data_IF_044615627263
#
_entry.id   IF_044615627263
#
_cell.length_a   1.000
_cell.length_b   1.000
_cell.length_c   1.000
_cell.angle_alpha   90.00
_cell.angle_beta   90.00
_cell.angle_gamma   90.00
#
_symmetry.space_group_name_H-M   'P 1'
#
loop_
_entity.id
_entity.type
_entity.pdbx_description
1 polymer ?
#
# COMPACT_ATOMS: atom_id res chain seq x y z
N UNK A 1 4.88 41.88 -40.71
CA UNK A 1 4.45 40.42 -40.99
C UNK A 1 4.97 39.23 -39.55
N UNK A 2 5.89 39.82 -39.05
CA UNK A 2 6.15 39.19 -37.64
C UNK A 2 6.00 38.68 -36.64
N UNK A 3 5.14 39.84 -36.23
CA UNK A 3 4.47 40.72 -35.10
C UNK A 3 3.43 39.18 -34.76
N UNK A 4 2.62 38.93 -36.08
CA UNK A 4 1.49 37.75 -35.75
C UNK A 4 2.14 36.46 -35.94
N UNK A 5 3.26 35.77 -36.25
CA UNK A 5 3.99 34.61 -36.35
C UNK A 5 4.62 34.30 -35.01
N UNK A 6 4.96 35.94 -33.90
CA UNK A 6 5.02 35.61 -33.00
C UNK A 6 4.01 35.19 -31.54
N UNK A 7 3.23 35.29 -31.77
CA UNK A 7 1.96 34.72 -31.36
C UNK A 7 1.40 33.50 -31.33
N UNK A 8 1.62 32.97 -32.21
CA UNK A 8 1.69 31.41 -32.93
C UNK A 8 2.05 30.51 -31.51
N UNK A 9 3.61 31.00 -31.61
CA UNK A 9 4.85 30.31 -30.96
C UNK A 9 4.86 30.59 -29.41
N UNK A 10 4.03 31.34 -29.32
CA UNK A 10 3.48 31.16 -27.78
C UNK A 10 2.74 30.44 -27.01
N UNK A 11 1.60 30.14 -27.59
CA UNK A 11 0.83 28.73 -27.46
C UNK A 11 1.13 27.45 -27.37
N UNK A 12 2.33 27.19 -28.51
CA UNK A 12 2.58 25.81 -28.05
C UNK A 12 3.36 25.36 -26.62
N UNK A 13 3.65 26.16 -25.64
CA UNK A 13 4.23 26.57 -24.37
C UNK A 13 3.17 25.64 -23.41
N UNK A 14 1.62 25.43 -23.29
CA UNK A 14 1.03 25.43 -22.23
C UNK A 14 0.08 24.21 -23.01
N UNK A 15 0.14 23.60 -23.68
CA UNK A 15 -0.43 22.21 -24.21
C UNK A 15 0.21 21.08 -23.56
N UNK A 16 1.31 21.25 -22.80
CA UNK A 16 1.95 20.05 -21.92
C UNK A 16 1.29 20.01 -20.33
N UNK A 17 0.16 19.24 -20.43
CA UNK A 17 -0.28 18.92 -18.93
C UNK A 17 0.42 17.87 -18.47
N UNK A 18 0.77 17.66 -17.09
CA UNK A 18 1.10 16.15 -17.05
C UNK A 18 -0.26 15.12 -16.89
N UNK A 19 -0.75 14.49 -17.67
CA UNK A 19 -1.12 13.16 -17.54
C UNK A 19 -0.89 12.80 -16.31
N UNK A 20 -1.83 13.02 -14.94
CA UNK A 20 -1.80 12.11 -13.88
C UNK A 20 -2.21 10.79 -14.28
N UNK A 21 -0.84 9.82 -14.29
CA UNK A 21 -0.83 8.24 -14.05
C UNK A 21 -2.01 8.34 -13.15
N UNK A 22 -3.30 7.32 -13.64
CA UNK A 22 -4.37 7.10 -12.30
C UNK A 22 -3.84 6.18 -11.80
N UNK A 23 -2.75 5.52 -12.34
CA UNK A 23 -2.14 4.04 -11.30
C UNK A 23 -1.13 4.47 -10.75
N UNK A 24 -1.04 6.05 -10.34
CA UNK A 24 -0.47 6.76 -9.20
C UNK A 24 -1.62 7.07 -8.10
N UNK A 25 -2.87 7.22 -8.44
CA UNK A 25 -4.29 7.56 -7.63
C UNK A 25 -3.64 6.19 -6.61
N UNK A 26 -4.16 5.16 -6.52
CA UNK A 26 -4.37 4.45 -5.71
C UNK A 26 -3.17 2.98 -5.79
N UNK A 27 -3.03 2.35 -4.64
CA UNK A 27 -1.84 1.31 -4.40
C UNK A 27 -2.51 0.23 -5.07
N UNK A 28 -1.66 -0.46 -5.85
CA UNK A 28 -1.84 -1.21 -6.74
C UNK A 28 -2.36 -2.37 -6.13
N UNK A 29 -2.96 -3.48 -6.95
CA UNK A 29 -3.56 -4.44 -5.91
C UNK A 29 -2.65 -5.60 -5.30
N UNK A 30 -1.77 -5.74 -6.04
CA UNK A 30 -0.31 -6.35 -6.08
C UNK A 30 0.54 -5.77 -4.75
N UNK A 31 0.39 -4.47 -4.47
CA UNK A 31 1.15 -4.15 -3.41
C UNK A 31 0.14 -3.95 -2.21
N UNK A 32 -1.39 -3.81 -2.56
CA UNK A 32 -1.78 -3.81 -1.40
C UNK A 32 -2.11 -5.19 -0.52
N UNK A 33 -1.87 -6.22 -1.33
CA UNK A 33 -2.24 -7.66 -1.01
C UNK A 33 -0.29 -7.79 -0.03
N UNK A 34 0.24 -7.20 -0.51
CA UNK A 34 1.79 -7.18 0.36
C UNK A 34 1.51 -6.54 1.63
N UNK A 35 1.30 -5.33 1.32
CA UNK A 35 0.87 -4.55 2.59
C UNK A 35 -0.15 -5.00 4.02
N UNK A 36 -1.01 -5.58 3.26
CA UNK A 36 -2.31 -5.96 4.30
C UNK A 36 -1.33 -7.51 4.90
N UNK A 37 -0.45 -8.16 3.78
CA UNK A 37 0.17 -9.21 5.02
C UNK A 37 1.20 -8.89 5.69
N UNK A 38 1.64 -7.90 5.62
CA UNK A 38 2.74 -6.92 6.48
C UNK A 38 2.05 -6.54 7.85
N UNK A 39 0.95 -5.67 7.48
CA UNK A 39 0.07 -5.27 8.57
C UNK A 39 -0.27 -6.29 9.49
N UNK A 40 -0.99 -7.48 8.67
CA UNK A 40 -1.41 -8.60 10.02
C UNK A 40 0.00 -8.89 10.53
N UNK A 41 0.89 -9.44 9.70
CA UNK A 41 2.01 -10.07 10.38
C UNK A 41 2.97 -9.30 11.79
N UNK A 42 2.92 -8.05 11.64
CA UNK A 42 3.20 -6.79 12.29
C UNK A 42 2.12 -6.77 13.68
N UNK A 43 1.03 -6.86 13.25
CA UNK A 43 -0.26 -6.63 14.44
C UNK A 43 -0.14 -8.21 15.67
N UNK A 44 0.06 -9.46 14.57
CA UNK A 44 0.31 -10.70 15.34
C UNK A 44 1.56 -10.72 16.17
N UNK A 45 3.00 -10.03 15.80
CA UNK A 45 3.85 -9.77 16.41
C UNK A 45 3.65 -9.16 17.56
N UNK A 46 2.75 -7.94 18.23
CA UNK A 46 2.61 -7.22 18.94
C UNK A 46 1.61 -8.13 19.75
N UNK A 47 0.49 -8.36 19.19
CA UNK A 47 -0.69 -9.47 19.98
C UNK A 47 0.49 -10.48 20.92
N UNK A 48 1.07 -11.16 20.55
CA UNK A 48 2.03 -11.91 21.02
C UNK A 48 2.83 -11.63 22.45
N UNK A 49 3.08 -10.09 22.38
CA UNK A 49 4.12 -9.42 23.34
C UNK A 49 3.23 -8.95 24.40
N UNK A 50 1.79 -9.04 24.56
CA UNK A 50 0.76 -8.70 25.87
C UNK A 50 1.17 -7.18 26.42
N UNK A 51 1.25 -6.86 25.70
CA UNK A 51 1.41 -4.81 25.69
C UNK A 51 0.52 -4.52 26.13
N UNK A 52 0.42 -3.51 27.07
CA UNK A 52 -0.60 -2.48 27.51
C UNK A 52 -1.01 -2.00 26.63
N UNK A 53 -2.57 -1.35 26.68
CA UNK A 53 -3.17 -1.09 25.61
C UNK A 53 -2.51 0.33 25.01
N UNK A 54 -1.74 1.15 26.03
CA UNK A 54 -1.30 2.50 25.36
C UNK A 54 0.23 2.07 25.08
N UNK A 55 0.77 1.48 25.15
CA UNK A 55 2.25 1.20 24.48
C UNK A 55 1.83 0.58 22.77
N UNK A 56 0.88 -0.57 23.41
CA UNK A 56 0.48 -0.94 21.56
C UNK A 56 -0.11 -0.19 20.72
N UNK A 57 -0.67 1.14 21.07
CA UNK A 57 -0.84 2.06 20.02
C UNK A 57 -0.18 2.78 19.61
N UNK A 58 1.29 2.81 20.52
CA UNK A 58 2.38 3.71 20.10
C UNK A 58 3.34 3.34 19.55
N UNK A 59 3.03 2.03 19.39
CA UNK A 59 4.10 0.69 19.00
C UNK A 59 3.97 0.80 17.72
N UNK A 60 2.29 0.00 17.54
CA UNK A 60 1.47 0.46 16.35
C UNK A 60 2.15 1.19 15.34
N UNK A 61 1.82 2.65 16.07
CA UNK A 61 1.91 3.91 14.92
C UNK A 61 3.41 3.81 14.72
N UNK A 62 4.62 3.35 15.57
CA UNK A 62 5.41 3.54 14.95
C UNK A 62 6.02 3.09 13.98
N UNK A 63 5.70 1.51 13.84
CA UNK A 63 5.86 0.11 13.07
C UNK A 63 4.89 0.39 11.72
N UNK A 64 3.70 0.53 11.38
CA UNK A 64 3.08 1.40 10.41
C UNK A 64 3.76 2.49 9.61
N UNK A 65 4.17 3.17 10.58
CA UNK A 65 5.11 4.01 9.96
C UNK A 65 6.14 3.81 9.04
N UNK A 66 6.78 2.67 10.05
CA UNK A 66 8.08 2.24 9.46
C UNK A 66 7.80 1.09 8.03
N UNK A 67 6.63 1.01 7.91
CA UNK A 67 6.63 -0.03 6.69
C UNK A 67 6.11 0.27 6.20
N UNK A 68 4.96 1.58 6.34
CA UNK A 68 4.92 2.44 5.13
C UNK A 68 5.71 3.39 3.86
N UNK A 69 6.92 3.92 5.09
CA UNK A 69 8.26 4.29 4.88
C UNK A 69 9.20 2.85 3.71
N UNK A 70 9.26 1.92 3.92
CA UNK A 70 9.68 1.14 3.82
C UNK A 70 9.00 0.85 2.38
N UNK A 71 8.00 1.16 1.87
CA UNK A 71 7.37 0.68 0.61
C UNK A 71 6.83 2.61 -0.18
N UNK A 72 7.72 3.47 -0.10
CA UNK A 72 7.35 4.70 -0.17
C UNK A 72 6.09 4.86 -0.27
N UNK A 73 5.04 4.67 0.73
CA UNK A 73 3.65 5.28 0.46
C UNK A 73 3.50 5.88 1.95
N UNK A 74 2.07 6.66 1.79
CA UNK A 74 1.83 7.59 2.84
C UNK A 74 0.63 6.51 3.29
N UNK A 75 0.18 7.04 4.88
CA UNK A 75 -1.11 6.68 5.36
C UNK A 75 -2.26 7.19 4.97
N UNK A 76 -2.17 8.65 4.09
CA UNK A 76 -3.41 8.82 3.55
C UNK A 76 -3.38 8.14 1.99
N UNK A 77 -2.58 7.78 1.35
CA UNK A 77 -2.68 7.05 -0.19
C UNK A 77 -3.21 5.52 0.63
N UNK A 78 -2.91 5.08 1.44
CA UNK A 78 -2.67 3.40 1.93
C UNK A 78 -4.62 3.34 2.14
N UNK A 79 -4.65 4.93 3.03
CA UNK A 79 -6.58 4.80 3.57
C UNK A 79 -7.04 4.84 2.36
N UNK A 80 -6.84 5.91 1.40
CA UNK A 80 -7.78 6.39 0.21
C UNK A 80 -7.87 5.13 -0.55
N UNK A 81 -6.83 4.49 -0.81
CA UNK A 81 -6.41 2.84 -1.50
C UNK A 81 -7.67 1.58 -0.56
N UNK A 82 -6.98 1.46 0.24
CA UNK A 82 -7.93 0.71 1.08
C UNK A 82 -9.79 0.98 1.08
N UNK A 83 -9.69 2.22 1.13
CA UNK A 83 -11.45 2.76 0.92
C UNK A 83 -12.11 2.43 -0.96
N UNK A 84 -11.02 2.32 -1.71
CA UNK A 84 -11.31 2.41 -2.71
C UNK A 84 -11.84 0.98 -3.03
N UNK A 85 -10.99 0.11 -2.57
CA UNK A 85 -11.29 -1.43 -2.92
C UNK A 85 -12.59 -1.69 -1.53
N UNK A 86 -12.41 -0.82 -0.89
CA UNK A 86 -13.58 -1.79 -0.06
C UNK A 86 -15.20 -1.59 -0.44
N UNK A 87 -14.91 -0.99 -1.70
CA UNK A 87 -16.41 -0.30 -2.44
C UNK A 87 -16.48 -1.51 -3.18
N UNK A 88 -15.91 -2.43 -3.81
CA UNK A 88 -15.75 -3.36 -4.75
C UNK A 88 -15.82 -4.61 -3.92
N UNK A 89 -16.83 -5.12 -2.99
CA UNK A 89 -16.67 -6.59 -2.12
C UNK A 89 -16.12 -7.55 -2.99
N UNK A 90 -16.11 -8.22 -4.23
CA UNK A 90 -15.59 -8.96 -5.03
C UNK A 90 -14.12 -9.09 -5.31
N UNK A 91 -13.48 -7.67 -5.31
CA UNK A 91 -12.58 -7.33 -5.65
C UNK A 91 -11.23 -6.80 -4.34
N UNK A 92 -12.52 -7.17 -3.27
CA UNK A 92 -11.75 -6.66 -1.94
C UNK A 92 -11.50 -8.42 -1.44
N UNK A 93 -12.59 -8.97 -2.07
CA UNK A 93 -12.33 -10.42 -1.45
C UNK A 93 -11.28 -11.10 -1.72
N UNK A 94 -11.21 -10.76 -2.98
CA UNK A 94 -9.92 -11.48 -3.87
C UNK A 94 -8.57 -11.05 -3.11
N UNK A 95 -8.52 -9.88 -3.25
CA UNK A 95 -7.38 -9.47 -2.13
C UNK A 95 -7.19 -10.25 -0.78
N UNK A 96 -7.70 -10.38 -0.34
CA UNK A 96 -7.87 -10.93 1.46
C UNK A 96 -7.77 -12.41 1.09
N UNK A 97 -8.50 -13.02 -0.18
CA UNK A 97 -8.10 -14.77 -0.37
C UNK A 97 -6.39 -14.69 -0.69
N UNK A 98 -5.96 -14.00 -1.44
CA UNK A 98 -4.08 -13.67 -1.56
C UNK A 98 -3.71 -13.45 -0.34
N UNK A 99 -3.97 -12.46 0.65
CA UNK A 99 -3.28 -12.42 2.04
C UNK A 99 -3.34 -13.47 2.62
N UNK A 100 -4.37 -14.40 2.87
CA UNK A 100 -4.68 -15.60 3.89
C UNK A 100 -3.81 -16.42 3.07
N UNK A 101 -3.92 -16.46 1.38
CA UNK A 101 -2.86 -17.62 1.00
C UNK A 101 -1.63 -16.94 1.02
N UNK A 102 -0.92 -15.50 1.35
CA UNK A 102 0.70 -15.43 1.74
C UNK A 102 0.28 -16.32 3.08
N UNK A 103 -0.28 -15.75 4.17
CA UNK A 103 -0.33 -15.87 5.73
C UNK A 103 -0.16 -17.50 6.00
N UNK A 104 -0.76 -18.08 4.97
CA UNK A 104 -0.54 -19.66 5.19
C UNK A 104 0.72 -20.29 4.48
N UNK A 105 0.88 -19.44 3.53
CA UNK A 105 2.34 -20.26 2.90
C UNK A 105 3.40 -20.17 3.45
N UNK A 106 3.56 -18.53 4.43
CA UNK A 106 4.83 -18.74 5.50
C UNK A 106 4.45 -19.25 6.50
N UNK A 107 3.54 -19.68 7.05
CA UNK A 107 3.44 -20.69 8.17
C UNK A 107 3.89 -22.10 7.80
N UNK A 108 3.63 -22.55 6.74
CA UNK A 108 3.79 -24.21 6.12
C UNK A 108 5.87 -24.00 5.87
N UNK A 109 6.21 -22.55 5.39
CA UNK A 109 7.32 -22.61 5.36
C UNK A 109 8.21 -22.94 6.81
N UNK A 110 7.85 -21.97 7.76
CA UNK A 110 8.28 -22.56 9.02
C UNK A 110 8.46 -23.37 9.54
N UNK A 111 6.87 -23.80 9.47
CA UNK A 111 6.76 -25.69 10.25
C UNK A 111 7.82 -26.45 9.44
N UNK A 112 8.20 -26.40 7.87
CA UNK A 112 9.26 -27.04 6.90
C UNK A 112 10.54 -26.86 7.58
N UNK A 113 10.87 -25.43 8.07
CA UNK A 113 11.91 -25.19 8.85
C UNK A 113 12.54 -26.34 9.87
N UNK A 114 11.47 -25.87 10.74
CA UNK A 114 11.73 -26.64 12.20
C UNK A 114 11.58 -27.74 11.65
N UNK A 115 11.29 -28.13 11.24
CA UNK A 115 11.01 -29.80 11.44
C UNK A 115 12.40 -30.23 10.02
N UNK A 116 13.38 -29.70 9.90
CA UNK A 116 14.41 -29.76 9.27
C UNK A 116 15.90 -29.89 10.51
N UNK A 117 15.30 -29.35 11.25
CA UNK A 117 16.44 -29.08 12.54
C UNK A 117 15.95 -30.63 13.26
#
# INVERSE_FOLDING_TARGET
MYKKLSILLLLAFMACQPVEDESAKYISKTDMIKILTEVHLLEASINHENLSAGIFNKYNSIHYYQLFDSLNITHEHFDSSLNFYKKDLPLFTEIYDSVFLNLNNLKVDIENQLNKE
#
